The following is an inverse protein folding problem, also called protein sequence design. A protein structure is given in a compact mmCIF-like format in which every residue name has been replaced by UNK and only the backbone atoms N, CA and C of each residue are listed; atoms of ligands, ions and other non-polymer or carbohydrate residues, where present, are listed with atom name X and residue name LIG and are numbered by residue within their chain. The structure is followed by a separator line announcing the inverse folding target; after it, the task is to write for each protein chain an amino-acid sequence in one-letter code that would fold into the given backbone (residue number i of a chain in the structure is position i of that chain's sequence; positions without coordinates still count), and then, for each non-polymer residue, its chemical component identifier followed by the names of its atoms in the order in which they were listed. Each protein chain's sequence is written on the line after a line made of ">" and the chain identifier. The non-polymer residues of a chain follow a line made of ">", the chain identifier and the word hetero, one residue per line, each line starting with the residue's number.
data_IF_073675623057
#
_entry.id   IF_073675623057
#
_cell.length_a   1.000
_cell.length_b   1.000
_cell.length_c   1.000
_cell.angle_alpha   90.00
_cell.angle_beta   90.00
_cell.angle_gamma   90.00
#
_symmetry.space_group_name_H-M   'P 1'
#
loop_
_entity.id
_entity.type
_entity.pdbx_description
1 polymer ?
#
# COMPACT_ATOMS: atom_id res chain seq x y z
N UNK A 1 -7.80 -2.19 -21.75
CA UNK A 1 -6.27 -2.33 -22.16
C UNK A 1 -5.46 -3.24 -21.13
N UNK A 2 -4.88 -4.17 -22.20
CA UNK A 2 -4.44 -5.69 -21.83
C UNK A 2 -2.88 -5.67 -20.54
N UNK A 3 -3.03 -5.39 -19.77
CA UNK A 3 -2.04 -6.14 -18.96
C UNK A 3 -1.20 -7.14 -19.53
N UNK A 4 0.16 -6.66 -20.66
CA UNK A 4 0.74 -7.82 -21.25
C UNK A 4 1.04 -8.55 -19.97
N UNK A 5 0.79 -10.00 -20.09
CA UNK A 5 1.24 -11.45 -19.62
C UNK A 5 2.87 -11.64 -19.91
N UNK A 6 3.66 -10.67 -19.53
CA UNK A 6 5.34 -10.91 -19.80
C UNK A 6 5.83 -10.56 -18.06
N UNK A 7 6.94 -10.96 -18.07
CA UNK A 7 7.95 -10.52 -16.86
C UNK A 7 8.08 -9.23 -17.12
N UNK A 8 8.13 -8.23 -16.54
CA UNK A 8 7.98 -6.92 -16.37
C UNK A 8 9.29 -7.11 -15.67
N UNK A 9 10.73 -6.10 -16.60
CA UNK A 9 12.07 -5.57 -16.20
C UNK A 9 11.94 -4.44 -15.58
N UNK A 10 13.12 -4.55 -14.31
CA UNK A 10 13.67 -2.89 -14.05
C UNK A 10 13.75 -2.05 -14.94
N UNK A 11 14.32 -2.47 -15.81
CA UNK A 11 15.04 -1.93 -17.25
C UNK A 11 13.97 -1.13 -17.77
N UNK A 12 13.13 -1.11 -17.57
CA UNK A 12 11.57 -0.82 -18.52
C UNK A 12 10.66 0.12 -17.92
N UNK A 13 10.44 -0.85 -16.28
CA UNK A 13 9.22 -0.25 -15.39
C UNK A 13 10.13 0.85 -14.29
N UNK A 14 9.67 1.08 -13.49
CA UNK A 14 9.36 1.38 -11.84
C UNK A 14 8.77 1.04 -11.35
N UNK A 15 9.00 0.64 -10.35
CA UNK A 15 8.51 -0.65 -9.24
C UNK A 15 8.17 0.53 -7.89
N UNK A 16 6.64 0.01 -7.71
CA UNK A 16 6.36 0.72 -6.58
C UNK A 16 5.47 -0.93 -6.16
N UNK A 17 5.43 -0.93 -4.24
CA UNK A 17 5.45 -1.84 -3.90
C UNK A 17 4.57 -1.46 -2.47
N UNK A 18 2.90 -1.84 -2.88
CA UNK A 18 2.23 -1.12 -1.61
C UNK A 18 1.45 -2.47 -0.83
N UNK A 19 1.89 -2.02 0.71
CA UNK A 19 1.45 -2.54 1.96
C UNK A 19 0.50 -1.83 2.74
N UNK A 20 -0.53 -2.08 3.25
CA UNK A 20 -1.23 -1.48 4.40
C UNK A 20 -0.51 -2.26 6.07
N UNK A 21 -1.23 -1.35 7.12
CA UNK A 21 -1.54 -1.51 8.53
C UNK A 21 -2.65 -1.08 9.08
N UNK A 22 -2.80 -1.87 9.73
CA UNK A 22 -3.22 -2.82 9.91
C UNK A 22 -3.46 -3.88 8.00
N UNK A 23 -3.02 -4.92 8.16
CA UNK A 23 -3.13 -5.03 6.45
C UNK A 23 -5.03 -6.17 6.74
N UNK A 24 -5.91 -5.54 7.34
CA UNK A 24 -7.30 -6.20 7.42
C UNK A 24 -8.25 -5.23 6.51
N UNK A 25 -9.50 -5.37 6.26
CA UNK A 25 -10.54 -4.33 5.30
C UNK A 25 -10.79 -3.84 6.77
N UNK A 26 -10.87 -2.36 6.66
CA UNK A 26 -11.14 -1.06 7.42
C UNK A 26 -12.27 -1.28 8.33
N UNK A 27 -13.47 -1.97 7.53
CA UNK A 27 -15.24 -2.32 8.40
C UNK A 27 -14.30 -3.41 9.40
N UNK A 28 -13.56 -4.36 9.55
CA UNK A 28 -13.05 -5.44 10.19
C UNK A 28 -12.09 -4.81 11.76
N UNK A 29 -11.31 -3.90 11.19
CA UNK A 29 -10.03 -3.43 12.38
C UNK A 29 -10.85 -2.84 13.82
N UNK A 30 -10.48 -3.26 14.87
CA UNK A 30 -10.16 -2.52 15.98
C UNK A 30 -9.18 -1.58 15.79
N UNK A 31 -8.25 -1.37 15.08
CA UNK A 31 -7.73 -0.04 15.06
C UNK A 31 -8.22 1.19 14.41
N UNK A 32 -7.54 2.77 15.56
CA UNK A 32 -8.18 3.52 15.34
C UNK A 32 -7.61 4.51 14.00
N UNK A 33 -6.65 4.11 13.39
CA UNK A 33 -5.55 4.25 12.66
C UNK A 33 -5.23 3.64 11.74
N UNK A 34 -5.52 4.11 9.69
CA UNK A 34 -4.76 3.04 9.14
C UNK A 34 -3.71 3.67 8.47
N UNK A 35 -2.32 2.53 8.14
CA UNK A 35 -1.17 3.25 7.34
C UNK A 35 -1.41 2.51 6.20
N UNK A 36 -0.81 2.92 5.01
CA UNK A 36 -0.70 2.60 3.90
C UNK A 36 0.53 3.28 3.08
N UNK A 37 1.24 2.46 2.84
CA UNK A 37 2.72 3.19 2.08
C UNK A 37 3.00 2.52 0.63
N UNK A 38 3.63 3.24 -0.21
CA UNK A 38 4.23 2.48 -1.43
C UNK A 38 5.66 3.17 -1.34
N UNK A 39 6.30 2.13 -1.55
CA UNK A 39 7.97 2.24 -1.61
C UNK A 39 8.43 1.83 -2.42
N UNK A 40 9.24 2.13 -3.44
CA UNK A 40 10.06 2.10 -4.23
C UNK A 40 11.77 1.78 -4.11
N UNK A 41 11.99 0.77 -4.63
CA UNK A 41 13.90 0.29 -4.31
C UNK A 41 14.87 0.77 -5.81
N UNK A 42 15.58 1.82 -5.16
CA UNK A 42 17.01 1.89 -6.13
C UNK A 42 17.92 1.16 -5.99
N UNK A 43 17.51 0.16 -5.02
CA UNK A 43 18.66 -1.01 -5.11
C UNK A 43 18.25 -1.44 -3.64
N UNK A 44 18.54 -3.35 -3.91
CA UNK A 44 18.30 -3.87 -2.93
C UNK A 44 19.33 -5.27 -3.10
N UNK A 45 20.51 -5.16 -2.30
CA UNK A 45 21.40 -6.19 -2.29
C UNK A 45 20.79 -7.72 -1.72
N UNK A 46 20.03 -8.48 -2.50
CA UNK A 46 19.63 -9.32 -1.76
C UNK A 46 20.36 -10.87 -1.40
N UNK A 47 22.05 -11.01 -2.31
CA UNK A 47 22.82 -11.39 -2.19
C UNK A 47 23.82 -11.41 -0.45
N UNK A 48 23.39 -9.98 -0.18
CA UNK A 48 24.17 -9.75 1.05
C UNK A 48 22.89 -9.55 2.32
N UNK A 49 21.46 -9.76 2.17
CA UNK A 49 20.39 -9.91 3.07
C UNK A 49 20.34 -10.66 3.89
N UNK A 50 20.30 -10.83 5.44
CA UNK A 50 19.75 -12.29 5.54
C UNK A 50 18.67 -12.20 4.85
N UNK A 51 18.06 -13.89 5.29
CA UNK A 51 16.59 -14.19 4.68
C UNK A 51 16.02 -13.38 5.57
N UNK A 52 14.90 -12.16 5.36
CA UNK A 52 14.01 -11.57 6.08
C UNK A 52 13.00 -12.61 5.94
N UNK A 53 12.46 -13.21 4.73
CA UNK A 53 11.46 -13.86 4.73
C UNK A 53 10.99 -14.54 6.53
N UNK A 54 11.98 -15.44 6.94
CA UNK A 54 12.13 -15.98 8.34
C UNK A 54 11.31 -14.71 9.41
N UNK A 55 11.43 -13.21 9.16
CA UNK A 55 11.25 -11.97 9.81
C UNK A 55 9.63 -11.42 9.46
N UNK A 56 9.02 -12.65 8.61
CA UNK A 56 7.59 -12.37 8.45
C UNK A 56 6.47 -13.12 9.17
N UNK A 57 6.72 -13.47 10.11
CA UNK A 57 6.39 -14.82 11.60
C UNK A 57 6.53 -14.12 12.58
N UNK A 58 7.65 -13.20 12.64
CA UNK A 58 8.22 -12.50 13.60
C UNK A 58 7.25 -12.25 15.17
N UNK A 59 7.17 -13.12 16.34
CA UNK A 59 6.17 -12.55 17.63
C UNK A 59 7.25 -12.21 18.54
N UNK A 60 6.84 -11.38 19.41
CA UNK A 60 7.46 -11.19 20.43
C UNK A 60 8.48 -9.50 20.08
N UNK A 61 8.30 -8.54 21.20
CA UNK A 61 8.18 -7.09 20.88
C UNK A 61 10.48 -7.15 20.33
N UNK A 62 11.20 -8.11 21.21
CA UNK A 62 12.63 -8.17 21.09
C UNK A 62 12.88 -8.25 19.72
N UNK A 63 12.43 -9.47 19.17
CA UNK A 63 12.24 -9.47 18.35
C UNK A 63 12.03 -8.90 16.71
N UNK A 64 11.32 -8.42 16.81
CA UNK A 64 10.42 -7.15 15.76
C UNK A 64 11.46 -5.84 16.05
N UNK A 65 12.25 -5.68 17.15
CA UNK A 65 13.40 -4.50 18.06
C UNK A 65 14.51 -5.07 16.80
N UNK A 66 14.97 -6.66 17.23
CA UNK A 66 15.93 -6.73 16.13
C UNK A 66 16.57 -6.37 14.29
N UNK A 67 14.64 -7.14 14.02
CA UNK A 67 14.07 -6.74 12.56
C UNK A 67 14.74 -5.58 12.04
N UNK A 68 13.66 -4.74 12.73
CA UNK A 68 14.13 -2.71 12.68
C UNK A 68 15.37 -2.16 12.53
N UNK A 69 16.10 -2.24 13.72
CA UNK A 69 17.88 -2.35 13.91
C UNK A 69 18.37 -3.02 12.74
N UNK A 70 17.98 -4.05 12.15
CA UNK A 70 18.88 -4.49 11.15
C UNK A 70 18.09 -4.12 9.54
N UNK A 71 17.06 -3.45 9.56
CA UNK A 71 16.70 -2.64 8.55
C UNK A 71 17.37 -1.49 8.51
N UNK A 72 16.98 -0.74 9.51
CA UNK A 72 18.00 0.89 9.49
C UNK A 72 19.66 0.14 9.27
N UNK A 73 20.64 -0.74 9.61
CA UNK A 73 21.83 -0.72 9.84
C UNK A 73 21.69 -1.08 7.83
N UNK A 74 21.25 -2.20 7.68
CA UNK A 74 21.04 -2.28 5.69
C UNK A 74 20.56 -1.13 4.85
N UNK A 75 19.90 -0.11 5.44
CA UNK A 75 19.92 1.18 4.81
C UNK A 75 21.00 1.79 4.73
N UNK A 76 21.36 1.66 6.71
CA UNK A 76 22.84 3.22 6.74
C UNK A 76 23.98 2.57 5.73
N UNK A 77 24.23 1.26 5.54
CA UNK A 77 25.26 1.05 4.75
C UNK A 77 24.79 0.62 3.46
N UNK A 78 23.82 1.38 2.86
CA UNK A 78 23.18 1.35 1.25
C UNK A 78 23.30 0.28 0.29
N UNK A 79 22.64 -1.06 1.46
CA UNK A 79 22.42 -2.37 0.87
C UNK A 79 21.24 -2.30 0.68
N UNK A 80 20.55 -1.84 1.23
CA UNK A 80 18.79 -1.44 0.55
C UNK A 80 18.79 0.38 0.46
N UNK A 81 18.05 0.81 -0.28
CA UNK A 81 17.90 2.16 -0.87
C UNK A 81 16.29 2.45 -1.22
N UNK A 82 15.46 1.99 -0.18
CA UNK A 82 13.98 2.74 -0.30
C UNK A 82 13.81 4.18 -0.37
N UNK A 83 13.30 3.75 -1.04
CA UNK A 83 12.43 5.43 -1.12
C UNK A 83 10.35 5.20 -1.16
N UNK A 84 10.02 6.08 -0.38
CA UNK A 84 8.20 6.05 -0.66
C UNK A 84 7.72 7.10 -0.02
N UNK A 85 6.62 6.95 0.16
CA UNK A 85 5.68 7.69 0.78
C UNK A 85 4.22 6.77 1.65
N UNK A 86 3.89 7.32 2.72
CA UNK A 86 2.81 7.00 3.81
C UNK A 86 1.76 7.72 3.67
N UNK A 87 0.76 7.44 3.36
CA UNK A 87 -0.40 7.83 3.58
C UNK A 87 -1.25 7.01 5.00
N UNK A 88 -1.89 8.13 5.88
CA UNK A 88 -2.87 7.08 6.86
C UNK A 88 -3.60 8.24 7.21
N UNK A 89 -5.21 7.93 7.57
CA UNK A 89 -6.61 8.17 8.14
C UNK A 89 -6.54 7.84 9.50
N UNK A 90 -7.70 8.57 10.11
CA UNK A 90 -8.68 7.84 11.19
C UNK A 90 -9.42 6.87 10.25
N UNK A 91 -9.83 5.61 10.86
CA UNK A 91 -10.59 4.51 10.29
C UNK A 91 -12.10 5.20 9.92
N UNK A 92 -12.75 6.26 11.00
CA UNK A 92 -14.23 6.80 10.31
C UNK A 92 -13.65 7.70 9.50
N UNK A 93 -12.85 8.97 9.23
CA UNK A 93 -12.85 9.09 7.94
C UNK A 93 -12.29 8.03 6.69
N UNK A 94 -11.71 7.37 6.89
CA UNK A 94 -11.42 6.35 5.40
C UNK A 94 -12.63 5.68 5.19
N UNK A 95 -13.77 5.17 6.09
CA UNK A 95 -14.90 4.75 5.54
C UNK A 95 -16.10 5.42 4.95
N UNK A 96 -15.83 6.96 5.69
CA UNK A 96 -16.34 8.21 5.10
C UNK A 96 -15.92 8.23 3.44
N UNK A 97 -15.17 8.45 2.83
CA UNK A 97 -14.16 8.75 2.33
C UNK A 97 -14.56 7.03 1.09
N UNK A 98 -14.46 6.26 1.68
CA UNK A 98 -14.82 5.03 1.01
C UNK A 98 -16.37 4.77 0.71
N UNK A 99 -17.26 5.08 0.90
CA UNK A 99 -18.53 5.37 0.69
C UNK A 99 -18.74 6.31 -0.40
N UNK A 100 -18.27 7.98 -0.11
CA UNK A 100 -17.76 8.61 -1.26
C UNK A 100 -17.71 7.95 -2.61
N UNK A 101 -16.70 7.59 -2.68
CA UNK A 101 -15.66 6.90 -4.06
C UNK A 101 -16.88 5.68 -4.47
N UNK A 102 -17.89 5.29 -3.82
CA UNK A 102 -18.30 4.36 -3.90
C UNK A 102 -20.17 4.93 -4.69
N UNK A 103 -19.94 6.07 -4.17
CA UNK A 103 -21.40 6.90 -4.61
C UNK A 103 -20.81 7.57 -5.92
N UNK A 104 -20.11 7.84 -5.99
CA UNK A 104 -19.50 8.23 -7.16
C UNK A 104 -19.26 7.84 -8.18
N UNK A 105 -18.71 6.28 -8.09
CA UNK A 105 -18.47 5.21 -9.07
C UNK A 105 -19.62 4.75 -9.38
N UNK A 106 -21.28 5.28 -8.51
CA UNK A 106 -22.49 4.43 -9.24
C UNK A 106 -22.69 3.13 -8.61
N UNK A 107 -21.86 2.28 -7.22
CA UNK A 107 -22.09 1.51 -6.98
C UNK A 107 -23.08 1.53 -5.62
N UNK A 108 -22.61 2.91 -4.72
CA UNK A 108 -23.88 2.60 -3.86
C UNK A 108 -25.37 3.33 -4.58
N UNK A 109 -26.15 3.39 -4.01
CA UNK A 109 -27.40 4.28 -4.46
C UNK A 109 -28.56 4.74 -3.16
N UNK A 110 -28.79 5.75 -2.95
CA UNK A 110 -29.83 5.83 -1.96
C UNK A 110 -31.01 4.84 -1.90
N UNK A 111 -31.13 4.36 -3.17
CA UNK A 111 -32.23 3.34 -3.12
C UNK A 111 -31.74 1.88 -2.15
N UNK A 112 -30.82 1.61 -2.24
CA UNK A 112 -30.05 0.76 -2.01
C UNK A 112 -29.20 1.05 -0.50
N UNK A 113 -29.32 2.51 0.29
CA UNK A 113 -28.19 2.59 1.48
C UNK A 113 -29.03 1.22 2.47
N UNK A 114 -30.30 0.65 2.31
CA UNK A 114 -30.64 -0.17 3.76
C UNK A 114 -30.45 -1.33 3.20
N UNK A 115 -29.46 -1.80 1.72
CA UNK A 115 -29.14 -3.09 1.61
C UNK A 115 -27.93 -3.31 2.40
N UNK A 116 -27.68 -5.15 2.81
CA UNK A 116 -26.44 -5.48 3.46
C UNK A 116 -25.22 -5.74 2.37
N UNK A 117 -25.85 -6.02 1.28
CA UNK A 117 -25.24 -6.35 -0.13
C UNK A 117 -25.22 -5.09 -1.25
N UNK A 118 -24.26 -5.41 -2.07
CA UNK A 118 -23.85 -4.85 -3.66
C UNK A 118 -23.76 -5.75 -4.41
N UNK A 119 -23.92 -5.47 -5.86
CA UNK A 119 -23.27 -6.67 -6.79
C UNK A 119 -22.12 -5.84 -7.95
N UNK A 120 -21.27 -5.71 -7.43
CA UNK A 120 -20.01 -5.16 -7.91
C UNK A 120 -19.28 -6.32 -9.23
N UNK A 121 -19.26 -5.95 -10.14
CA UNK A 121 -18.60 -6.56 -11.38
C UNK A 121 -19.26 -8.34 -11.25
N UNK A 122 -20.62 -8.28 -11.09
CA UNK A 122 -20.93 -9.84 -10.88
C UNK A 122 -20.83 -10.31 -9.72
N UNK A 123 -20.06 -9.71 -8.83
CA UNK A 123 -19.96 -10.48 -7.54
C UNK A 123 -20.87 -9.50 -6.24
N UNK A 124 -21.80 -10.08 -5.86
CA UNK A 124 -21.98 -10.09 -4.54
C UNK A 124 -21.31 -9.69 -3.43
N UNK A 125 -21.09 -8.66 -2.86
CA UNK A 125 -20.19 -8.40 -1.27
C UNK A 125 -20.87 -7.27 -0.37
N UNK A 126 -20.52 -7.39 0.96
CA UNK A 126 -21.41 -6.73 1.99
C UNK A 126 -20.71 -5.29 1.26
N UNK A 127 -21.58 -4.49 2.15
CA UNK A 127 -21.66 -3.09 1.50
C UNK A 127 -20.31 -2.61 2.43
N UNK A 128 -19.48 -2.89 3.97
CA UNK A 128 -18.66 -3.08 4.09
C UNK A 128 -17.55 -3.07 3.37
N UNK A 129 -17.39 -4.57 3.02
CA UNK A 129 -16.50 -5.21 2.02
C UNK A 129 -16.02 -3.72 1.16
N UNK A 130 -17.00 -3.13 0.45
CA UNK A 130 -17.18 -2.15 -1.07
C UNK A 130 -16.22 -1.13 -0.33
N UNK A 131 -16.86 -1.00 0.79
CA UNK A 131 -16.70 0.36 0.96
C UNK A 131 -15.03 0.50 1.63
N UNK A 132 -14.59 -0.52 2.58
CA UNK A 132 -13.01 -0.83 2.59
C UNK A 132 -12.19 -0.52 0.86
N UNK A 133 -12.94 -1.13 -0.26
CA UNK A 133 -12.54 -1.49 -0.92
C UNK A 133 -12.22 0.03 -2.07
N UNK A 134 -13.06 0.85 -1.64
CA UNK A 134 -13.59 2.10 -1.81
C UNK A 134 -12.18 2.95 -1.98
N UNK A 135 -11.92 2.87 -0.69
CA UNK A 135 -10.70 3.25 0.27
C UNK A 135 -9.43 3.09 -0.32
N UNK A 136 -9.03 1.45 -0.28
CA UNK A 136 -8.36 1.25 -1.19
C UNK A 136 -8.05 2.20 -2.51
N UNK A 137 -8.45 1.72 -3.31
CA UNK A 137 -9.04 2.38 -4.71
C UNK A 137 -8.56 3.96 -4.51
N UNK A 138 -9.00 5.08 -3.78
CA UNK A 138 -8.55 6.41 -3.23
C UNK A 138 -7.07 6.69 -2.94
N UNK A 139 -6.55 5.56 -2.36
CA UNK A 139 -5.00 5.10 -1.50
C UNK A 139 -4.41 5.18 -3.33
N UNK A 140 -4.56 3.98 -3.82
CA UNK A 140 -3.78 3.63 -4.85
C UNK A 140 -3.53 4.29 -5.84
N UNK A 141 -4.91 5.44 -6.21
CA UNK A 141 -5.15 6.52 -7.08
C UNK A 141 -3.68 7.86 -6.47
N UNK A 142 -3.83 7.95 -5.39
CA UNK A 142 -2.67 9.01 -4.64
C UNK A 142 -1.33 8.05 -5.00
N UNK A 143 -0.69 7.09 -4.59
CA UNK A 143 0.44 6.67 -5.09
C UNK A 143 0.99 6.54 -6.41
N UNK A 144 -0.25 6.76 -7.83
CA UNK A 144 0.32 6.98 -9.19
C UNK A 144 1.34 8.62 -9.39
N UNK A 145 0.39 9.27 -8.38
CA UNK A 145 1.34 10.81 -8.55
C UNK A 145 2.98 10.57 -7.92
N UNK A 146 2.57 10.28 -6.96
CA UNK A 146 4.54 9.67 -6.20
C UNK A 146 5.10 9.08 -7.14
N UNK A 147 4.58 7.88 -7.78
CA UNK A 147 4.84 6.85 -8.83
C UNK A 147 5.45 7.48 -9.72
N UNK A 148 4.85 8.33 -10.43
CA UNK A 148 5.15 9.31 -11.40
C UNK A 148 6.52 10.35 -11.30
N UNK A 149 6.51 11.04 -10.13
CA UNK A 149 7.33 11.73 -9.89
C UNK A 149 8.79 11.10 -9.68
N UNK A 150 8.64 9.95 -8.81
CA UNK A 150 10.21 8.80 -9.06
C UNK A 150 10.00 8.61 -10.22
N UNK A 151 9.44 8.07 -11.19
CA UNK A 151 9.51 7.60 -12.73
C UNK A 151 9.98 8.53 -13.32
N UNK A 152 10.01 10.04 -13.51
CA UNK A 152 10.27 11.32 -14.05
C UNK A 152 12.26 11.54 -14.17
N UNK A 153 11.78 11.34 -12.35
CA UNK A 153 13.33 11.49 -11.86
C UNK A 153 14.37 10.37 -11.84
N UNK A 154 14.29 9.19 -12.86
CA UNK A 154 14.88 7.93 -12.78
C UNK A 154 14.48 8.34 -14.72
N UNK A 155 13.88 8.51 -15.35
CA UNK A 155 13.94 8.94 -16.79
C UNK A 155 12.96 7.63 -17.36
N UNK A 156 11.97 7.13 -16.50
CA UNK A 156 11.17 5.95 -16.90
C UNK A 156 9.80 6.62 -17.45
N UNK A 157 9.69 5.91 -18.45
CA UNK A 157 8.37 6.10 -18.82
C UNK A 157 7.30 5.45 -18.32
N UNK A 158 7.69 4.34 -17.60
CA UNK A 158 6.33 3.39 -17.55
C UNK A 158 6.36 3.03 -15.94
N UNK A 159 5.56 2.87 -15.12
CA UNK A 159 5.54 2.38 -14.08
C UNK A 159 4.50 1.30 -13.48
N UNK A 160 5.22 0.16 -12.33
CA UNK A 160 4.34 -1.07 -12.01
C UNK A 160 4.07 -0.80 -11.10
N UNK A 161 3.26 -0.65 -10.09
CA UNK A 161 2.47 -0.93 -8.57
C UNK A 161 2.15 -1.91 -8.29
N UNK A 162 2.98 -2.63 -7.40
CA UNK A 162 2.74 -4.23 -7.10
C UNK A 162 1.83 -4.01 -5.64
N UNK A 163 0.90 -4.14 -5.35
CA UNK A 163 -0.09 -4.33 -3.91
C UNK A 163 0.10 -5.71 -3.32
N UNK A 164 0.33 -6.19 -2.18
CA UNK A 164 0.17 -7.07 -1.23
C UNK A 164 -1.25 -7.81 -1.53
N UNK A 165 -1.59 -9.00 -1.19
CA UNK A 165 -2.99 -9.47 -1.46
C UNK A 165 -4.05 -8.57 -0.99
N UNK A 166 -5.04 -8.19 -1.29
CA UNK A 166 -6.59 -8.05 -0.65
C UNK A 166 -6.90 -8.80 0.23
N UNK A 167 -7.54 -8.56 1.32
CA UNK A 167 -8.33 -9.68 2.30
C UNK A 167 -9.12 -10.20 1.28
N UNK A 168 -8.74 -11.43 1.25
CA UNK A 168 -9.90 -12.43 1.04
C UNK A 168 -9.74 -12.87 -0.43
N UNK A 169 -8.69 -11.90 -1.69
CA UNK A 169 -7.98 -12.60 -2.82
C UNK A 169 -6.93 -13.57 -2.28
N UNK A 170 -6.81 -14.18 -3.75
CA UNK A 170 -5.64 -15.20 -3.71
C UNK A 170 -5.23 -15.17 -5.24
N UNK A 171 -3.74 -15.62 -5.91
CA UNK A 171 -3.70 -15.71 -6.98
C UNK A 171 -4.58 -16.31 -7.95
N UNK A 172 -5.23 -17.08 -7.66
CA UNK A 172 -6.45 -17.94 -8.55
C UNK A 172 -7.72 -16.59 -8.51
N UNK A 173 -7.86 -16.64 -7.63
CA UNK A 173 -8.84 -15.44 -7.27
C UNK A 173 -8.86 -14.34 -7.10
N UNK A 174 -8.62 -13.22 -7.78
CA UNK A 174 -8.55 -11.54 -7.46
C UNK A 174 -9.50 -10.73 -7.70
N UNK A 175 -11.16 -11.35 -6.62
CA UNK A 175 -12.35 -10.89 -6.80
C UNK A 175 -11.77 -9.39 -6.57
N UNK A 176 -11.52 -9.06 -5.10
CA UNK A 176 -11.21 -7.96 -5.02
C UNK A 176 -10.75 -6.74 -5.67
N UNK A 177 -9.78 -7.38 -6.03
CA UNK A 177 -8.58 -6.69 -7.25
C UNK A 177 -9.65 -5.87 -8.09
N UNK A 178 -10.16 -6.54 -8.77
CA UNK A 178 -10.94 -6.62 -10.41
C UNK A 178 -12.07 -5.44 -9.58
N UNK A 179 -12.82 -5.99 -8.48
CA UNK A 179 -13.75 -4.67 -8.05
C UNK A 179 -13.43 -3.32 -7.63
N UNK A 180 -11.80 -3.30 -7.35
CA UNK A 180 -11.07 -1.94 -7.23
C UNK A 180 -10.83 -1.34 -8.64
N UNK A 181 -10.38 -2.15 -9.42
CA UNK A 181 -10.22 -1.41 -10.37
C UNK A 181 -11.89 -1.10 -11.44
N UNK A 182 -12.33 -1.56 -10.70
CA UNK A 182 -13.92 -0.98 -11.57
C UNK A 182 -14.45 0.34 -10.37
N UNK A 183 -14.07 0.25 -9.31
CA UNK A 183 -14.13 1.33 -8.67
C UNK A 183 -13.26 2.71 -9.06
N UNK A 184 -11.89 2.44 -9.24
CA UNK A 184 -11.48 3.87 -9.83
C UNK A 184 -11.56 4.08 -11.49
N UNK A 185 -12.16 2.84 -12.15
CA UNK A 185 -12.49 3.13 -13.56
C UNK A 185 -13.66 4.11 -14.05
N UNK A 186 -14.61 3.96 -12.89
CA UNK A 186 -16.01 4.54 -12.68
C UNK A 186 -16.27 5.80 -11.95
N UNK A 187 -15.28 5.89 -11.45
CA UNK A 187 -15.27 7.22 -10.50
C UNK A 187 -14.16 8.44 -10.87
N UNK A 188 -14.31 9.35 -9.94
CA UNK A 188 -13.31 10.80 -10.25
C UNK A 188 -12.15 10.15 -10.54
N UNK A 189 -10.92 9.02 -9.64
CA UNK A 189 -10.21 8.41 -9.69
C UNK A 189 -9.54 8.26 -11.16
N UNK A 190 -10.10 7.64 -12.51
CA UNK A 190 -10.31 7.57 -13.68
C UNK A 190 -9.21 8.89 -14.14
N UNK A 191 -10.25 9.96 -13.75
CA UNK A 191 -9.27 11.04 -14.40
C UNK A 191 -8.42 11.49 -13.42
N UNK A 192 -7.92 11.35 -12.31
CA UNK A 192 -6.60 11.24 -11.69
C UNK A 192 -5.58 10.21 -11.93
N UNK A 193 -5.90 9.41 -12.72
CA UNK A 193 -4.94 7.92 -13.26
C UNK A 193 -4.44 9.06 -14.59
N UNK A 194 -5.46 9.42 -15.73
CA UNK A 194 -5.44 9.87 -16.94
C UNK A 194 -4.09 11.75 -16.47
N UNK A 195 -4.56 12.35 -15.42
CA UNK A 195 -3.58 13.24 -15.45
C UNK A 195 -2.11 12.72 -15.19
N UNK A 196 -2.06 12.00 -14.03
CA UNK A 196 -0.88 11.72 -13.61
C UNK A 196 -0.21 10.58 -15.23
N UNK A 197 -0.54 10.25 -15.85
CA UNK A 197 -0.09 9.65 -17.21
C UNK A 197 0.79 11.00 -18.03
N UNK A 198 -0.89 12.31 -18.16
CA UNK A 198 0.04 13.39 -18.56
C UNK A 198 1.16 14.53 -18.22
N UNK A 199 0.94 14.54 -16.66
CA UNK A 199 1.78 15.22 -16.22
C UNK A 199 3.49 14.92 -16.25
N UNK A 200 3.62 13.49 -15.73
CA UNK A 200 4.66 13.25 -15.74
C UNK A 200 5.29 12.39 -17.07
N UNK A 201 5.03 12.64 -18.35
CA UNK A 201 4.81 11.80 -19.39
C UNK A 201 5.13 10.66 -19.33
N UNK A 202 4.03 9.76 -19.02
CA UNK A 202 3.91 8.42 -18.16
C UNK A 202 3.37 7.86 -19.66
N UNK A 203 3.71 6.41 -20.17
CA UNK A 203 3.04 5.83 -21.03
C UNK A 203 2.20 4.77 -20.77
N UNK A 204 2.65 4.23 -19.76
CA UNK A 204 1.73 3.13 -19.02
C UNK A 204 2.27 3.21 -17.55
N UNK A 205 1.27 2.90 -16.63
CA UNK A 205 1.14 2.67 -15.26
C UNK A 205 0.13 1.24 -15.38
N UNK A 206 0.61 0.38 -15.00
CA UNK A 206 0.41 -1.35 -14.42
C UNK A 206 0.18 -1.09 -13.35
N UNK A 207 -1.24 -2.02 -12.55
CA UNK A 207 -1.37 -2.37 -11.31
C UNK A 207 -1.27 -4.19 -11.35
N UNK A 208 -1.19 -4.55 -10.43
CA UNK A 208 -1.44 -6.15 -10.20
C UNK A 208 -0.84 -6.59 -8.78
N UNK A 209 -1.32 -7.75 -8.67
CA UNK A 209 -0.47 -8.41 -6.87
C UNK A 209 1.00 -8.91 -7.53
N UNK A 210 1.94 -8.35 -6.61
CA UNK A 210 3.29 -8.93 -6.48
C UNK A 210 3.08 -10.67 -6.66
N UNK A 211 3.50 -11.18 -7.47
CA UNK A 211 3.61 -12.61 -7.92
C UNK A 211 4.26 -13.22 -6.75
N UNK A 212 3.59 -14.35 -5.56
CA UNK A 212 3.90 -14.89 -4.92
C UNK A 212 3.54 -16.02 -5.87
N UNK A 213 4.42 -16.35 -6.30
CA UNK A 213 4.67 -18.25 -7.30
C UNK A 213 3.94 -19.01 -6.19
N UNK A 214 2.94 -20.04 -6.00
CA UNK A 214 2.83 -21.11 -5.15
C UNK A 214 3.48 -21.88 -4.56
N UNK A 215 4.79 -22.09 -5.11
CA UNK A 215 6.03 -22.34 -4.68
C UNK A 215 6.99 -21.70 -2.82
N UNK A 216 6.51 -22.15 -2.10
CA UNK A 216 7.71 -21.83 -1.22
C UNK A 216 8.79 -21.22 -1.24
N UNK A 217 9.43 -21.63 -2.38
CA UNK A 217 10.78 -21.74 -2.63
C UNK A 217 11.01 -20.03 -3.65
N UNK A 218 9.48 -19.13 -3.92
CA UNK A 218 10.13 -18.16 -4.91
C UNK A 218 9.59 -17.29 -3.43
N UNK A 219 8.45 -17.32 -2.60
CA UNK A 219 8.18 -16.22 -1.61
C UNK A 219 9.41 -16.24 -0.80
N UNK A 220 10.95 -17.45 -0.80
CA UNK A 220 11.92 -17.19 -0.19
C UNK A 220 12.56 -15.78 -0.55
N UNK A 221 12.62 -14.77 -2.13
CA UNK A 221 13.36 -13.72 -2.16
C UNK A 221 12.41 -12.83 -2.63
N UNK A 222 11.15 -12.41 -1.77
CA UNK A 222 10.02 -11.37 -1.58
C UNK A 222 10.82 -10.35 -0.81
N UNK A 223 11.77 -9.87 -0.78
CA UNK A 223 12.50 -8.78 -0.28
C UNK A 223 11.81 -7.45 0.10
N UNK A 224 11.42 -7.43 -1.00
CA UNK A 224 11.08 -5.36 -1.63
C UNK A 224 9.87 -5.68 -0.46
N UNK A 225 8.67 -6.66 -0.70
CA UNK A 225 7.03 -6.50 -0.08
C UNK A 225 7.69 -7.20 1.55
N UNK A 226 8.46 -7.60 2.03
CA UNK A 226 9.17 -7.64 3.67
C UNK A 226 9.26 -6.74 4.07
N UNK A 227 10.07 -6.21 3.33
CA UNK A 227 11.04 -4.49 3.65
C UNK A 227 9.54 -4.05 3.45
N UNK A 228 8.67 -3.30 2.80
CA UNK A 228 7.38 -2.56 2.72
C UNK A 228 7.06 -3.03 3.81
N UNK A 229 6.52 -3.67 4.00
CA UNK A 229 5.57 -4.40 5.05
C UNK A 229 6.25 -3.50 6.47
N UNK A 230 7.38 -4.16 6.82
CA UNK A 230 7.91 -3.59 8.16
C UNK A 230 8.28 -2.13 7.91
N UNK A 231 8.48 -1.70 6.92
CA UNK A 231 8.13 -0.02 6.86
C UNK A 231 6.44 0.56 7.60
N UNK A 232 5.91 -0.10 6.82
CA UNK A 232 4.28 0.56 6.89
C UNK A 232 4.20 0.16 8.63
N UNK A 233 4.20 -0.98 8.90
CA UNK A 233 3.80 -1.12 10.15
C UNK A 233 4.52 -0.55 11.48
N UNK A 234 6.09 0.14 10.81
CA UNK A 234 6.74 1.21 11.74
C UNK A 234 5.99 2.40 11.52
N UNK A 235 5.41 2.48 10.55
CA UNK A 235 4.88 4.14 10.64
C UNK A 235 3.34 3.92 10.75
N UNK A 236 2.99 2.51 10.61
CA UNK A 236 1.85 2.62 12.03
C UNK A 236 1.89 2.95 12.84
N UNK A 237 3.02 2.52 13.92
CA UNK A 237 3.61 2.39 15.20
C UNK A 237 4.09 3.85 15.31
N UNK A 238 4.31 4.53 14.99
CA UNK A 238 4.76 6.20 14.64
C UNK A 238 3.24 6.95 14.22
N UNK A 239 2.56 6.53 14.17
CA UNK A 239 1.16 7.57 14.06
C UNK A 239 0.50 7.05 15.43
N UNK A 240 0.05 5.69 15.52
CA UNK A 240 0.11 5.48 16.98
C UNK A 240 0.24 6.13 17.78
N UNK A 241 1.96 6.36 18.22
CA UNK A 241 2.77 7.04 19.06
C UNK A 241 1.94 8.07 19.61
N UNK A 242 2.11 9.04 18.27
CA UNK A 242 1.90 10.11 18.12
C UNK A 242 0.69 10.73 18.35
N UNK A 243 -0.23 9.99 17.90
CA UNK A 243 -1.93 10.70 18.17
C UNK A 243 -2.89 9.78 19.09
N UNK A 244 -1.79 9.11 19.97
CA UNK A 244 -2.59 8.49 21.14
C UNK A 244 -2.29 9.25 22.41
N UNK A 245 -0.95 10.12 22.08
CA UNK A 245 -0.53 10.82 23.08
C UNK A 245 0.63 9.92 24.17
N UNK A 246 0.85 8.78 23.30
CA UNK A 246 1.56 8.00 24.51
C UNK A 246 3.16 8.13 24.63
N UNK A 247 3.49 7.13 25.92
CA UNK A 247 4.89 7.50 26.60
C UNK A 247 5.77 6.43 25.82
N UNK A 248 7.60 7.14 25.85
CA UNK A 248 8.28 6.50 25.60
C UNK A 248 8.83 5.19 26.06
N UNK A 249 8.18 4.93 26.58
CA UNK A 249 8.06 3.09 27.19
C UNK A 249 7.10 2.42 26.02
N UNK A 250 6.10 2.77 25.32
CA UNK A 250 5.49 2.11 25.06
C UNK A 250 6.14 1.15 23.55
N UNK A 251 5.26 0.55 23.31
CA UNK A 251 5.79 -0.70 22.11
C UNK A 251 5.45 0.05 20.92
N UNK A 252 4.67 1.15 20.93
CA UNK A 252 4.39 2.17 19.85
C UNK A 252 5.81 3.03 19.53
N UNK A 253 6.29 3.54 20.17
CA UNK A 253 7.32 4.18 20.05
C UNK A 253 8.96 3.37 20.23
N UNK A 254 8.63 2.32 20.67
CA UNK A 254 9.95 1.32 20.32
C UNK A 254 10.01 0.81 19.08
N UNK A 255 8.49 0.63 18.20
CA UNK A 255 8.68 0.02 16.72
C UNK A 255 8.11 1.08 16.04
N UNK A 256 8.40 2.36 16.14
CA UNK A 256 8.79 3.82 15.43
C UNK A 256 9.80 4.01 14.88
N UNK A 257 11.06 3.76 15.37
CA UNK A 257 12.18 4.18 15.02
C UNK A 257 12.63 3.78 13.67
N UNK A 258 12.36 2.78 12.84
CA UNK A 258 12.77 3.04 11.75
C UNK A 258 11.84 3.98 11.07
N UNK A 259 10.41 4.19 11.46
CA UNK A 259 9.77 5.21 10.69
C UNK A 259 10.51 6.28 10.85
N UNK A 260 10.87 6.89 12.14
CA UNK A 260 11.52 8.21 12.74
C UNK A 260 12.64 7.83 11.69
N UNK A 261 13.63 6.91 11.61
CA UNK A 261 14.85 7.15 11.02
C UNK A 261 15.25 7.14 9.35
N UNK A 262 13.82 7.01 8.85
CA UNK A 262 13.70 7.11 7.12
C UNK A 262 12.75 8.76 7.06
N UNK A 263 12.18 8.97 8.17
CA UNK A 263 11.99 10.69 7.68
C UNK A 263 13.16 11.70 7.96
N UNK A 264 13.42 11.35 8.88
CA UNK A 264 14.61 12.19 9.24
C UNK A 264 15.66 12.48 8.41
N UNK A 265 15.86 11.24 7.52
CA UNK A 265 17.27 10.92 6.36
C UNK A 265 16.26 11.03 5.01
N UNK A 266 14.92 11.78 4.92
CA UNK A 266 14.42 12.08 3.90
C UNK A 266 13.83 10.96 2.78
N UNK A 267 13.85 10.03 3.54
CA UNK A 267 13.64 8.38 2.58
C UNK A 267 12.21 8.28 2.51
N UNK A 268 11.15 8.77 3.20
CA UNK A 268 9.77 8.98 3.31
C UNK A 268 9.28 10.28 3.57
N UNK A 269 8.15 10.52 2.82
CA UNK A 269 7.41 11.32 3.07
C UNK A 269 6.02 10.84 3.18
N UNK A 270 5.17 11.51 4.71
CA UNK A 270 4.37 11.43 5.08
C UNK A 270 2.98 11.96 4.16
N UNK A 271 2.08 11.90 3.91
CA UNK A 271 0.48 12.39 3.86
C UNK A 271 -0.05 12.57 4.94
N UNK A 272 -0.86 13.45 5.44
CA UNK A 272 -1.41 13.29 6.33
C UNK A 272 -2.52 13.14 5.55
N UNK A 273 -3.86 13.00 7.22
CA UNK A 273 -5.07 12.34 6.82
C UNK A 273 -5.83 13.76 5.70
N UNK A 274 -6.50 12.46 4.81
CA UNK A 274 -7.28 13.67 3.85
C UNK A 274 -9.41 13.19 4.09
N UNK A 275 -9.65 14.47 4.15
CA UNK A 275 -11.66 13.85 3.93
C UNK A 275 -11.38 14.59 2.45
N UNK A 276 -12.35 13.67 1.71
CA UNK A 276 -12.99 14.24 0.84
C UNK A 276 -14.67 14.80 1.12
N UNK A 277 -14.79 14.42 1.96
CA UNK A 277 -16.37 15.08 2.64
C UNK A 277 -15.75 16.06 3.60
N UNK A 278 -16.18 17.95 2.72
CA UNK A 278 -16.16 18.57 3.80
C UNK A 278 -17.23 19.04 4.65
#
# INVERSE_FOLDING_TARGET
>A
MELKKGALSSLEYKFGYVDASPSELIQNSSESFLCVGITTFFKVDRDNLLNLTQFKKVRGIKRKLQVQNYLIQAIHQKKIVPFGMISWNYRDIALKNGEFILKDAQIIHQSNQTANTVVVNNHEISIGLATSLGWYAIVIAMFLKFMGEVAKAVNQEKVAIFLDLLPGDNFKKQRNFEIVEQIINNSQLKGFQENALADYNLNLIGYGYGMHDKSTKNLKNDYEFVITDWIVQSFYSLIKYEKEDLDKSSEAFKLSKLATFLIDNRYFKIKNAFSLIQ
#
